data_IF_721297450650
#
_entry.id   IF_721297450650
#
_cell.length_a   1.000
_cell.length_b   1.000
_cell.length_c   1.000
_cell.angle_alpha   90.00
_cell.angle_beta   90.00
_cell.angle_gamma   90.00
#
_symmetry.space_group_name_H-M   'P 1'
#
loop_
_entity.id
_entity.type
_entity.pdbx_description
1 polymer ?
#
# COMPACT_ATOMS: atom_id res chain seq x y z
N UNK A 1 18.15 16.50 5.49
CA UNK A 1 17.99 15.60 5.04
C UNK A 1 16.95 13.90 4.80
N UNK A 2 16.40 13.71 4.13
CA UNK A 2 15.93 12.26 4.14
C UNK A 2 16.72 11.03 5.36
N UNK A 3 16.06 11.09 6.27
CA UNK A 3 16.42 9.85 7.39
C UNK A 3 16.60 8.56 6.47
N UNK A 4 18.00 8.19 6.94
CA UNK A 4 18.14 6.86 5.55
C UNK A 4 17.37 5.47 5.91
N UNK A 5 16.31 5.91 7.31
CA UNK A 5 15.71 4.74 8.12
C UNK A 5 14.38 4.90 6.83
N UNK A 6 14.14 6.25 6.27
CA UNK A 6 12.61 6.10 5.97
C UNK A 6 13.23 5.59 3.94
N UNK A 7 14.04 4.82 3.85
CA UNK A 7 14.11 4.82 2.78
C UNK A 7 13.50 3.08 2.41
N UNK A 8 14.28 2.18 3.37
CA UNK A 8 13.17 1.13 3.53
C UNK A 8 11.86 0.70 3.41
N UNK A 9 10.98 1.80 4.35
CA UNK A 9 9.72 1.30 4.12
C UNK A 9 8.96 2.18 3.25
N UNK A 10 10.04 2.89 2.29
CA UNK A 10 9.34 3.81 0.99
C UNK A 10 9.27 2.78 -0.16
N UNK A 11 10.52 2.46 -0.26
CA UNK A 11 10.58 0.85 -1.28
C UNK A 11 9.71 0.03 -1.09
N UNK A 12 9.55 -0.68 0.08
CA UNK A 12 8.48 -1.83 0.25
C UNK A 12 6.85 -1.12 0.26
N UNK A 13 6.63 0.04 0.56
CA UNK A 13 5.53 0.65 0.30
C UNK A 13 5.41 0.25 -1.19
N UNK A 14 6.46 1.20 -1.93
CA UNK A 14 6.11 1.55 -3.26
C UNK A 14 6.10 -0.05 -4.32
N UNK A 15 7.06 -0.68 -3.95
CA UNK A 15 6.60 -2.61 -4.52
C UNK A 15 5.09 -3.14 -4.12
N UNK A 16 4.56 -2.91 -3.08
CA UNK A 16 3.74 -3.42 -3.25
C UNK A 16 2.46 -3.04 -3.20
N UNK A 17 2.33 -1.56 -3.25
CA UNK A 17 1.28 -0.70 -4.58
C UNK A 17 1.53 -0.75 -5.93
N UNK A 18 2.78 -0.81 -6.59
CA UNK A 18 3.11 -1.79 -7.62
C UNK A 18 2.17 -2.96 -7.87
N UNK A 19 2.90 -4.04 -7.42
CA UNK A 19 2.07 -4.98 -6.94
C UNK A 19 0.69 -4.86 -6.75
N UNK A 20 0.22 -4.51 -6.08
CA UNK A 20 -1.35 -4.34 -6.05
C UNK A 20 -2.12 -3.45 -7.41
N UNK A 21 -1.42 -2.82 -7.83
CA UNK A 21 -1.73 -2.35 -9.31
C UNK A 21 -1.56 -2.97 -10.12
N UNK A 22 -0.62 -4.12 -10.25
CA UNK A 22 -0.37 -5.15 -11.54
C UNK A 22 -1.87 -6.17 -10.94
N UNK A 23 -1.78 -6.48 -9.73
CA UNK A 23 -2.92 -7.38 -9.51
C UNK A 23 -4.37 -6.83 -10.36
N UNK A 24 -5.00 -5.74 -9.85
CA UNK A 24 -5.97 -4.79 -9.91
C UNK A 24 -6.14 -4.80 -11.51
N UNK A 25 -5.26 -4.33 -12.16
CA UNK A 25 -5.04 -4.86 -13.59
C UNK A 25 -5.16 -6.09 -14.26
N UNK A 26 -4.34 -6.95 -14.32
CA UNK A 26 -4.74 -8.61 -13.77
C UNK A 26 -6.42 -8.99 -14.01
N UNK A 27 -6.75 -8.30 -13.02
CA UNK A 27 -8.08 -8.99 -12.78
C UNK A 27 -9.33 -8.32 -13.42
N UNK A 28 -9.14 -7.04 -13.76
CA UNK A 28 -9.99 -6.10 -15.00
C UNK A 28 -9.63 -6.52 -16.28
N UNK A 29 -8.29 -6.56 -16.64
CA UNK A 29 -8.20 -7.31 -18.16
C UNK A 29 -8.81 -8.98 -18.23
N UNK A 30 -8.36 -9.92 -17.37
CA UNK A 30 -8.33 -11.06 -17.54
C UNK A 30 -10.36 -11.38 -17.39
N UNK A 31 -10.36 -11.38 -16.22
CA UNK A 31 -11.93 -11.60 -15.80
C UNK A 31 -12.74 -10.19 -15.78
N UNK A 32 -12.70 -8.90 -15.66
CA UNK A 32 -13.44 -8.00 -16.03
C UNK A 32 -14.33 -8.57 -17.12
N UNK A 33 -14.14 -9.05 -18.01
CA UNK A 33 -15.05 -9.29 -19.45
C UNK A 33 -16.20 -10.24 -18.67
N UNK A 34 -16.01 -10.96 -17.96
CA UNK A 34 -17.72 -12.01 -17.14
C UNK A 34 -17.85 -11.16 -15.53
N UNK A 35 -17.30 -10.02 -15.30
CA UNK A 35 -17.98 -9.67 -13.77
C UNK A 35 -18.87 -8.43 -14.04
N UNK A 36 -20.14 -8.91 -13.43
CA UNK A 36 -21.13 -7.35 -13.45
C UNK A 36 -20.31 -6.65 -13.37
N UNK A 37 -21.24 -5.11 -13.48
CA UNK A 37 -20.32 -3.59 -13.95
C UNK A 37 -20.57 -3.22 -12.15
N UNK A 38 -21.21 -3.75 -11.34
CA UNK A 38 -21.37 -3.31 -10.01
C UNK A 38 -19.98 -4.07 -9.27
N UNK A 39 -19.84 -5.46 -9.72
CA UNK A 39 -18.32 -6.24 -8.67
C UNK A 39 -17.63 -5.80 -9.00
N UNK A 40 -16.93 -4.70 -10.40
CA UNK A 40 -15.88 -4.28 -10.69
C UNK A 40 -15.75 -3.29 -9.94
N UNK A 41 -16.69 -1.92 -9.65
CA UNK A 41 -16.69 -0.55 -9.11
C UNK A 41 -16.30 -1.10 -7.84
N UNK A 42 -17.12 -1.98 -7.09
CA UNK A 42 -16.95 -2.90 -5.60
C UNK A 42 -15.27 -3.08 -5.67
N UNK A 43 -14.67 -3.87 -6.68
CA UNK A 43 -13.07 -4.55 -6.65
C UNK A 43 -12.40 -3.43 -6.79
N UNK A 44 -12.63 -2.41 -7.48
CA UNK A 44 -11.35 -1.31 -7.36
C UNK A 44 -11.80 -0.58 -6.22
N UNK A 45 -12.68 -0.18 -5.63
CA UNK A 45 -12.78 0.26 -4.91
C UNK A 45 -11.91 0.21 -3.33
N UNK A 46 -12.37 -1.45 -3.26
CA UNK A 46 -11.32 -2.67 -2.31
C UNK A 46 -9.79 -1.86 -2.97
N UNK A 47 -9.27 -2.15 -3.87
CA UNK A 47 -7.69 -2.34 -4.33
C UNK A 47 -7.59 -0.25 -3.86
N UNK A 48 -8.44 0.81 -3.78
CA UNK A 48 -7.51 1.88 -3.61
C UNK A 48 -8.07 1.96 -2.47
N UNK A 49 -8.58 1.20 -1.31
CA UNK A 49 -8.86 1.17 0.30
C UNK A 49 -7.52 0.72 0.67
N UNK A 50 -6.75 -0.50 0.24
CA UNK A 50 -5.65 -1.38 0.09
C UNK A 50 -4.39 -0.41 0.01
N UNK A 51 -4.63 0.44 -1.36
CA UNK A 51 -3.83 1.45 -1.44
C UNK A 51 -3.42 2.63 -0.43
N UNK A 52 -4.81 2.95 -0.08
CA UNK A 52 -4.68 4.11 1.13
C UNK A 52 -4.39 3.69 2.26
N UNK A 53 -4.75 2.42 2.85
CA UNK A 53 -3.99 1.74 4.07
C UNK A 53 -2.59 1.61 4.30
N UNK A 54 -1.98 1.01 2.90
CA UNK A 54 -0.34 1.10 2.97
C UNK A 54 0.00 2.71 2.92
N UNK A 55 -0.21 3.94 2.01
CA UNK A 55 0.17 4.89 1.85
C UNK A 55 0.04 5.55 3.55
N UNK A 56 -1.29 5.34 4.18
CA UNK A 56 -1.46 5.68 5.63
C UNK A 56 -0.33 5.32 6.66
N UNK A 57 -0.14 3.78 6.87
CA UNK A 57 0.97 2.92 7.25
C UNK A 57 2.67 3.66 6.98
N UNK A 58 2.62 3.73 6.23
CA UNK A 58 3.97 4.66 5.54
C UNK A 58 4.25 5.96 6.20
N UNK A 59 2.70 6.74 6.11
CA UNK A 59 3.16 8.08 7.24
C UNK A 59 3.20 7.86 8.30
N UNK A 60 2.58 6.55 9.20
CA UNK A 60 2.68 6.72 10.63
C UNK A 60 4.22 6.33 11.02
N UNK A 61 4.44 5.21 10.01
CA UNK A 61 6.50 5.30 10.34
C UNK A 61 7.39 6.37 9.95
N UNK A 62 6.94 7.17 8.91
CA UNK A 62 7.67 8.21 8.90
C UNK A 62 7.44 9.15 10.10
N UNK A 63 6.31 8.80 10.32
CA UNK A 63 5.60 9.79 11.97
C UNK A 63 6.78 9.31 13.17
N UNK A 64 6.78 8.46 13.36
CA UNK A 64 7.54 7.59 14.28
C UNK A 64 9.39 7.89 14.30
N UNK A 65 9.56 7.28 13.08
CA UNK A 65 11.10 7.77 12.81
C UNK A 65 11.44 9.16 13.26
N UNK A 66 10.57 10.61 12.62
CA UNK A 66 10.41 11.48 13.00
C UNK A 66 10.67 12.16 14.19
N UNK A 67 9.45 11.13 15.19
CA UNK A 67 9.44 11.86 16.36
C UNK A 67 10.62 11.26 17.09
N UNK A 68 11.25 10.62 16.88
CA UNK A 68 12.28 9.35 17.68
C UNK A 68 11.91 8.39 18.49
N UNK A 69 10.14 8.43 18.10
CA UNK A 69 9.45 7.19 18.64
C UNK A 69 9.58 5.95 17.93
N UNK A 70 10.71 5.27 18.22
CA UNK A 70 10.89 3.92 16.82
C UNK A 70 10.40 3.23 18.22
N UNK A 71 9.54 2.58 16.88
CA UNK A 71 8.55 1.01 17.52
C UNK A 71 10.09 0.17 17.34
N UNK A 72 10.38 -0.07 18.27
CA UNK A 72 11.69 -0.54 18.46
C UNK A 72 11.10 -2.44 18.96
N UNK A 73 10.92 -2.76 17.85
CA UNK A 73 10.50 -4.52 18.04
C UNK A 73 11.11 -5.06 18.60
N UNK A 74 12.68 -4.53 19.00
CA UNK A 74 13.28 -5.50 20.68
C UNK A 74 12.83 -5.12 22.07
N UNK A 75 11.90 -5.00 21.99
CA UNK A 75 10.44 -4.78 22.95
C UNK A 75 9.91 -5.85 23.18
N UNK A 76 9.79 -6.72 21.85
CA UNK A 76 8.88 -8.44 21.77
C UNK A 76 9.50 -8.79 21.94
#
# INVERSE_FOLDING_TARGET
MMDKRIVAPLIVTTILVLIQIGYAYLILRVIGGFIPLVWKIIIELVFIGLIGTMIYQLIQRIKEIRSGEEDDLSKY
#
